data_IF_378364370200
#
_entry.id   IF_378364370200
#
_cell.length_a   1.000
_cell.length_b   1.000
_cell.length_c   1.000
_cell.angle_alpha   90.00
_cell.angle_beta   90.00
_cell.angle_gamma   90.00
#
_symmetry.space_group_name_H-M   'P 1'
#
loop_
_entity.id
_entity.type
_entity.pdbx_description
1 polymer ?
#
# COMPACT_ATOMS: atom_id res chain seq x y z
N UNK A 1 7.52 58.48 31.19
CA UNK A 1 7.61 57.22 30.97
C UNK A 1 7.73 56.53 30.56
N UNK A 2 7.22 55.92 30.78
CA UNK A 2 7.07 55.57 29.66
C UNK A 2 6.95 54.00 29.01
N UNK A 3 7.29 54.00 29.40
CA UNK A 3 6.57 53.16 28.40
C UNK A 3 6.81 52.21 27.80
N UNK A 4 7.10 51.67 27.55
CA UNK A 4 7.06 51.03 27.05
C UNK A 4 6.85 50.35 27.02
N UNK A 5 6.24 49.44 26.48
CA UNK A 5 5.61 48.52 26.32
C UNK A 5 6.02 47.94 25.67
N UNK A 6 6.02 47.15 25.30
CA UNK A 6 6.22 46.38 24.52
C UNK A 6 6.01 46.13 24.09
N UNK A 7 6.19 45.78 24.19
CA UNK A 7 6.05 44.41 23.71
C UNK A 7 5.53 43.72 23.40
N UNK A 8 5.55 43.21 23.07
CA UNK A 8 5.29 42.52 22.61
C UNK A 8 4.64 41.53 21.80
N UNK A 9 5.17 41.19 22.01
CA UNK A 9 5.02 40.87 21.13
C UNK A 9 5.10 39.67 20.78
N UNK A 10 4.77 39.23 20.18
CA UNK A 10 4.44 38.97 19.70
C UNK A 10 4.41 37.37 19.30
N UNK A 11 3.81 36.92 19.27
CA UNK A 11 3.74 35.71 18.76
C UNK A 11 3.74 35.09 18.36
N UNK A 12 3.87 34.63 17.81
CA UNK A 12 4.09 34.39 16.54
C UNK A 12 3.72 32.82 16.17
N UNK A 13 3.39 32.34 16.39
CA UNK A 13 3.44 31.01 16.40
C UNK A 13 3.21 30.96 15.21
N UNK A 14 3.53 30.11 14.76
CA UNK A 14 3.57 29.93 14.22
C UNK A 14 2.95 28.82 13.61
N UNK A 15 2.49 28.56 13.86
CA UNK A 15 1.67 27.76 13.25
C UNK A 15 2.32 26.78 12.47
N UNK A 16 2.48 26.09 12.90
CA UNK A 16 2.91 25.08 12.33
C UNK A 16 2.28 24.07 11.53
N UNK A 17 2.20 24.76 10.87
CA UNK A 17 1.34 23.79 10.31
C UNK A 17 1.74 22.40 10.29
N UNK A 18 1.70 21.78 10.76
CA UNK A 18 1.69 20.37 10.67
C UNK A 18 1.34 19.76 10.03
N UNK A 19 1.13 19.66 9.17
CA UNK A 19 0.59 18.84 8.47
C UNK A 19 0.96 17.66 8.77
N UNK A 20 0.59 17.44 8.85
CA UNK A 20 0.18 16.49 9.04
C UNK A 20 -0.11 15.69 8.28
N UNK A 21 0.31 14.73 8.47
CA UNK A 21 -0.40 13.69 8.36
C UNK A 21 -0.77 13.29 7.24
N UNK A 22 -0.30 13.53 6.07
CA UNK A 22 -0.46 12.89 4.71
C UNK A 22 0.04 12.88 4.18
N UNK A 23 1.35 12.21 4.84
CA UNK A 23 2.78 11.74 4.48
C UNK A 23 2.32 10.75 2.79
N UNK A 24 2.25 10.72 1.95
CA UNK A 24 2.54 9.92 0.52
C UNK A 24 3.19 9.03 0.85
N UNK A 25 2.75 7.70 1.26
CA UNK A 25 3.30 6.63 0.55
C UNK A 25 3.16 5.48 -0.40
N UNK A 26 4.17 5.91 -1.22
CA UNK A 26 4.48 5.37 -2.15
C UNK A 26 5.25 3.47 -1.87
N UNK A 27 4.58 2.60 -2.39
CA UNK A 27 5.18 1.21 -2.29
C UNK A 27 5.29 0.78 -3.47
N UNK A 28 6.56 0.07 -3.64
CA UNK A 28 7.04 -0.63 -4.79
C UNK A 28 6.76 -2.09 -4.78
N UNK A 29 5.37 -2.59 -5.06
CA UNK A 29 5.05 -3.97 -5.20
C UNK A 29 6.32 -4.73 -5.37
N UNK A 30 6.95 -4.62 -6.44
CA UNK A 30 8.03 -5.12 -6.43
C UNK A 30 9.28 -6.08 -5.61
N UNK A 31 8.92 -5.09 -4.64
CA UNK A 31 9.81 -5.20 -3.41
C UNK A 31 9.08 -5.57 -1.84
N UNK A 32 8.06 -6.03 -1.76
CA UNK A 32 7.21 -6.60 -0.73
C UNK A 32 7.92 -8.03 -0.83
N UNK A 33 7.81 -8.28 0.44
CA UNK A 33 8.08 -9.73 0.52
C UNK A 33 6.28 -10.58 1.19
N UNK A 34 6.21 -11.81 0.85
CA UNK A 34 4.92 -12.43 1.60
C UNK A 34 4.59 -11.98 3.19
N UNK A 35 6.06 -11.60 3.65
CA UNK A 35 5.81 -11.45 4.84
C UNK A 35 5.16 -10.14 5.37
N UNK A 36 5.69 -8.99 4.71
CA UNK A 36 5.37 -7.79 4.67
C UNK A 36 4.00 -7.38 4.47
N UNK A 37 3.70 -8.41 2.99
CA UNK A 37 2.17 -8.33 2.80
C UNK A 37 1.13 -8.75 3.83
N UNK A 38 1.59 -9.57 4.63
CA UNK A 38 0.51 -9.94 5.47
C UNK A 38 0.30 -9.12 6.06
N UNK A 39 1.85 -8.63 7.07
CA UNK A 39 1.80 -7.89 7.69
C UNK A 39 1.15 -6.40 8.37
N UNK A 40 0.33 -6.52 7.35
CA UNK A 40 -0.20 -4.77 7.16
C UNK A 40 0.93 -3.37 7.38
N UNK A 41 1.97 -3.51 7.29
CA UNK A 41 3.23 -2.80 8.19
C UNK A 41 3.65 -1.77 6.69
N UNK A 42 3.44 -2.40 5.57
CA UNK A 42 3.20 -1.21 4.46
C UNK A 42 2.14 -0.82 3.83
N UNK A 43 1.19 -1.64 4.15
CA UNK A 43 -0.13 -1.46 2.84
C UNK A 43 -1.28 -2.58 3.04
N UNK A 44 -2.02 -1.52 3.45
CA UNK A 44 -3.56 -3.06 3.14
C UNK A 44 -3.21 -3.53 2.48
N UNK A 45 -3.14 -5.19 2.64
CA UNK A 45 -2.95 -6.54 1.90
C UNK A 45 -4.24 -6.43 0.91
N UNK A 46 -5.53 -6.29 1.33
CA UNK A 46 -6.21 -6.08 0.12
C UNK A 46 -5.83 -4.65 -1.06
N UNK A 47 -5.31 -3.32 -0.12
CA UNK A 47 -5.02 -2.72 -1.36
C UNK A 47 -3.98 -2.91 -2.52
N UNK A 48 -2.92 -3.84 -1.71
CA UNK A 48 -2.02 -4.48 -2.62
C UNK A 48 -2.42 -5.54 -3.79
N UNK A 49 -3.44 -6.26 -3.11
CA UNK A 49 -3.96 -7.31 -4.28
C UNK A 49 -4.60 -6.64 -5.05
N UNK A 50 -5.51 -5.84 -4.73
CA UNK A 50 -6.25 -5.03 -5.73
C UNK A 50 -5.65 -4.09 -6.91
N UNK A 51 -4.09 -4.13 -6.70
CA UNK A 51 -3.33 -3.37 -7.40
C UNK A 51 -2.82 -4.68 -8.38
N UNK A 52 -2.40 -5.98 -7.62
CA UNK A 52 -1.81 -6.95 -7.93
C UNK A 52 -2.67 -7.38 -9.34
N UNK A 53 -4.12 -7.58 -9.09
CA UNK A 53 -4.88 -7.10 -9.62
C UNK A 53 -5.17 -6.90 -11.53
N UNK A 54 -4.98 -5.62 -11.00
CA UNK A 54 -5.27 -5.27 -12.10
C UNK A 54 -3.71 -4.85 -12.99
N UNK A 55 -2.57 -5.21 -12.25
CA UNK A 55 -1.32 -5.03 -12.99
C UNK A 55 -1.39 -6.80 -13.95
N UNK A 56 -1.82 -7.51 -13.70
CA UNK A 56 -1.84 -8.96 -13.80
C UNK A 56 -2.46 -9.35 -14.86
N UNK A 57 -3.97 -8.82 -14.75
CA UNK A 57 -5.25 -8.42 -15.57
C UNK A 57 -4.44 -7.46 -17.04
N UNK A 58 -3.68 -6.29 -16.89
CA UNK A 58 -3.30 -5.84 -17.80
C UNK A 58 -2.34 -6.32 -18.57
N UNK A 59 -1.38 -7.13 -18.07
CA UNK A 59 -0.27 -7.74 -18.85
C UNK A 59 -0.92 -9.03 -19.70
N UNK A 60 -1.86 -9.74 -18.97
CA UNK A 60 -2.08 -10.73 -20.08
C UNK A 60 -3.44 -10.02 -21.25
N UNK A 61 -3.43 -8.75 -20.95
CA UNK A 61 -4.39 -7.98 -22.17
C UNK A 61 -5.91 -7.90 -21.68
N UNK A 62 -6.05 -8.48 -20.25
CA UNK A 62 -7.63 -8.16 -20.42
C UNK A 62 -8.19 -7.34 -19.98
N UNK A 63 -9.39 -7.27 -20.60
CA UNK A 63 -10.47 -5.76 -20.20
C UNK A 63 -10.32 -4.93 -19.13
N UNK A 64 -11.33 -4.47 -18.68
CA UNK A 64 -11.93 -3.32 -17.56
C UNK A 64 -12.62 -4.11 -16.79
N UNK A 65 -13.02 -5.62 -16.77
CA UNK A 65 -14.18 -5.71 -16.27
C UNK A 65 -13.23 -6.26 -14.80
N UNK A 66 -13.65 -6.09 -13.21
CA UNK A 66 -13.31 -6.44 -12.21
C UNK A 66 -14.20 -7.30 -11.41
N UNK A 67 -13.96 -8.90 -11.40
CA UNK A 67 -14.43 -9.78 -11.06
C UNK A 67 -14.75 -9.85 -9.59
N UNK A 68 -15.52 -9.00 -8.68
CA UNK A 68 -14.82 -8.93 -7.63
C UNK A 68 -14.74 -10.73 -6.07
N UNK A 69 -15.91 -11.57 -6.86
CA UNK A 69 -15.42 -12.64 -6.37
C UNK A 69 -14.17 -13.39 -6.88
N UNK A 70 -13.53 -13.85 -7.53
CA UNK A 70 -12.18 -13.88 -8.15
C UNK A 70 -11.55 -13.11 -7.57
N UNK A 71 -11.61 -11.85 -7.40
CA UNK A 71 -10.35 -11.11 -6.74
C UNK A 71 -10.54 -11.09 -5.43
N UNK A 72 -11.41 -11.94 -4.58
CA UNK A 72 -11.35 -12.31 -3.15
C UNK A 72 -10.77 -13.93 -3.40
N UNK A 73 -11.57 -14.99 -3.89
CA UNK A 73 -10.90 -15.86 -4.00
C UNK A 73 -9.30 -15.98 -4.40
N UNK A 74 -8.77 -15.07 -5.35
CA UNK A 74 -7.58 -14.74 -5.39
C UNK A 74 -6.54 -14.43 -4.23
N UNK A 75 -7.02 -13.17 -3.56
CA UNK A 75 -6.59 -13.26 -2.17
C UNK A 75 -6.24 -14.03 -1.28
N UNK A 76 -7.40 -14.64 -1.42
CA UNK A 76 -7.00 -15.43 -0.35
C UNK A 76 -6.11 -17.05 -0.42
N UNK A 77 -6.27 -17.02 -2.19
CA UNK A 77 -4.83 -18.17 -2.18
C UNK A 77 -3.41 -17.58 -2.18
N UNK A 78 -3.40 -16.35 -2.22
CA UNK A 78 -2.43 -15.59 -1.89
C UNK A 78 -1.68 -15.37 -0.38
N UNK A 79 -2.59 -15.07 -0.17
CA UNK A 79 -2.81 -14.87 1.39
C UNK A 79 -2.38 -16.40 2.37
N UNK A 80 -2.91 -17.83 1.85
CA UNK A 80 -2.48 -18.82 2.21
C UNK A 80 -1.24 -19.44 1.68
N UNK A 81 -0.45 -19.00 0.59
CA UNK A 81 0.91 -19.69 0.29
C UNK A 81 1.80 -18.38 0.75
N UNK A 82 1.01 -16.73 1.37
CA UNK A 82 2.40 -16.62 1.92
C UNK A 82 2.56 -16.41 3.29
N UNK A 83 1.48 -17.32 3.61
CA UNK A 83 1.20 -17.70 5.16
C UNK A 83 2.82 -18.93 5.29
N UNK A 84 2.82 -19.34 4.81
CA UNK A 84 4.20 -20.44 4.87
C UNK A 84 5.18 -20.00 4.04
N UNK A 85 5.41 -18.94 3.23
CA UNK A 85 6.32 -18.26 2.12
C UNK A 85 6.64 -17.09 2.60
N UNK A 86 7.08 -16.81 3.89
CA UNK A 86 6.92 -15.21 4.17
C UNK A 86 8.34 -14.72 3.34
N UNK A 87 9.06 -15.29 2.84
CA UNK A 87 10.61 -14.32 2.50
C UNK A 87 10.34 -14.54 0.87
N UNK A 88 9.17 -14.92 0.66
CA UNK A 88 8.86 -14.60 -1.15
C UNK A 88 8.46 -13.24 -1.52
N UNK A 89 8.66 -13.18 -2.68
CA UNK A 89 8.40 -11.81 -3.07
C UNK A 89 6.60 -11.83 -3.28
N UNK A 90 6.02 -10.63 -2.95
CA UNK A 90 4.46 -11.29 -3.17
C UNK A 90 4.09 -11.37 -5.17
N UNK A 91 4.96 -10.54 -5.49
CA UNK A 91 4.56 -10.87 -7.35
C UNK A 91 5.18 -11.97 -7.34
N UNK A 92 6.18 -12.78 -6.81
CA UNK A 92 6.87 -14.33 -7.14
C UNK A 92 5.50 -14.82 -6.99
N UNK A 93 5.18 -15.15 -5.60
CA UNK A 93 4.18 -15.88 -5.43
C UNK A 93 3.01 -15.87 -6.32
N UNK A 94 2.54 -14.73 -6.61
CA UNK A 94 1.18 -14.35 -7.53
C UNK A 94 1.70 -15.46 -8.86
N UNK A 95 2.93 -15.37 -9.43
CA UNK A 95 3.19 -15.74 -10.66
C UNK A 95 3.31 -17.21 -10.14
N UNK A 96 3.74 -17.60 -8.97
CA UNK A 96 3.72 -18.91 -8.82
C UNK A 96 2.22 -19.53 -9.20
N UNK A 97 1.64 -19.22 -8.33
CA UNK A 97 -0.24 -19.34 -8.15
C UNK A 97 -0.91 -19.61 -9.51
N UNK A 98 -0.35 -18.32 -10.06
CA UNK A 98 -1.27 -18.39 -11.24
C UNK A 98 -0.39 -18.18 -12.50
N UNK A 99 0.33 -19.28 -12.26
CA UNK A 99 1.37 -19.01 -14.07
C UNK A 99 0.58 -20.00 -14.93
N UNK A 100 -0.22 -20.51 -14.78
CA UNK A 100 -1.05 -21.20 -15.95
C UNK A 100 -2.10 -20.26 -16.61
N UNK A 101 -2.35 -19.32 -15.84
CA UNK A 101 -3.55 -19.22 -15.94
C UNK A 101 -3.37 -18.17 -17.55
N UNK A 102 -4.63 -17.97 -17.82
CA UNK A 102 -4.63 -17.23 -19.52
C UNK A 102 -5.75 -16.53 -19.61
#
# INVERSE_FOLDING_TARGET
MRWAFAGVAGMIFAAIATSAGHAQVTVDVAKITCGQFLAYSIADPKDIALWLNGYYTGKRGGGTLLDTQALKANYDQVRGYCLVNQNTPVMQAVETLFAGSK
#
